data_IF_903047833843
#
_entry.id   IF_903047833843
#
_cell.length_a   1.000
_cell.length_b   1.000
_cell.length_c   1.000
_cell.angle_alpha   90.00
_cell.angle_beta   90.00
_cell.angle_gamma   90.00
#
_symmetry.space_group_name_H-M   'P 1'
#
loop_
_entity.id
_entity.type
_entity.pdbx_description
1 polymer ?
#
# COMPACT_ATOMS: atom_id res chain seq x y z
N UNK A 1 22.32 -22.26 -7.14
CA UNK A 1 22.48 -23.37 -7.95
C UNK A 1 20.68 -23.55 -7.85
N UNK A 2 20.58 -23.21 -9.07
CA UNK A 2 18.83 -23.33 -8.96
C UNK A 2 18.31 -25.10 -9.21
N UNK A 3 17.36 -25.32 -8.10
CA UNK A 3 17.12 -26.70 -7.67
C UNK A 3 15.74 -26.74 -8.76
N UNK A 4 15.32 -27.82 -8.88
CA UNK A 4 13.67 -28.44 -9.70
C UNK A 4 12.60 -28.29 -9.19
N UNK A 5 11.63 -27.73 -8.78
CA UNK A 5 10.34 -27.93 -8.04
C UNK A 5 9.48 -28.98 -9.04
N UNK A 6 8.71 -29.38 -8.41
CA UNK A 6 7.52 -30.40 -9.17
C UNK A 6 6.37 -30.27 -8.56
N UNK A 7 5.07 -29.77 -8.60
CA UNK A 7 4.18 -29.51 -8.18
C UNK A 7 2.91 -30.26 -8.58
N UNK A 8 2.24 -30.90 -7.62
CA UNK A 8 0.61 -31.66 -8.47
C UNK A 8 0.42 -30.54 -8.06
N UNK A 9 -1.03 -30.14 -9.09
CA UNK A 9 -1.79 -28.96 -9.39
C UNK A 9 -2.73 -29.42 -10.15
N UNK A 10 -3.56 -28.90 -10.00
CA UNK A 10 -4.79 -28.82 -11.19
C UNK A 10 -4.55 -28.87 -12.40
N UNK A 11 -5.08 -29.37 -13.23
CA UNK A 11 -4.88 -29.16 -14.66
C UNK A 11 -5.24 -28.04 -15.13
N UNK A 12 -6.56 -27.83 -14.66
CA UNK A 12 -7.35 -26.49 -15.13
C UNK A 12 -6.15 -24.80 -15.25
N UNK A 13 -5.45 -25.18 -13.46
CA UNK A 13 -4.48 -24.31 -13.54
C UNK A 13 -3.50 -24.64 -14.17
N UNK A 14 -2.92 -25.52 -14.43
CA UNK A 14 -1.92 -25.55 -15.58
C UNK A 14 -2.21 -25.06 -17.00
N UNK A 15 -3.41 -25.16 -16.89
CA UNK A 15 -3.86 -24.96 -18.87
C UNK A 15 -4.19 -23.02 -18.99
N UNK A 16 -4.56 -22.76 -17.46
CA UNK A 16 -4.67 -21.10 -17.33
C UNK A 16 -3.24 -20.46 -17.44
N UNK A 17 -2.18 -21.24 -16.43
CA UNK A 17 -1.00 -20.59 -16.33
C UNK A 17 -0.05 -20.63 -17.54
N UNK A 18 -0.47 -21.56 -18.93
CA UNK A 18 0.01 -21.70 -19.82
C UNK A 18 -0.04 -20.23 -20.84
N UNK A 19 -1.93 -20.17 -20.66
CA UNK A 19 -2.35 -19.31 -21.45
C UNK A 19 -1.62 -17.70 -21.00
N UNK A 20 -1.64 -17.92 -19.96
CA UNK A 20 -1.13 -16.33 -18.80
C UNK A 20 0.22 -16.15 -19.47
N UNK A 21 0.60 -16.96 -19.05
CA UNK A 21 2.15 -17.12 -19.83
C UNK A 21 2.75 -16.86 -20.97
N UNK A 22 1.90 -16.93 -21.95
CA UNK A 22 1.75 -16.79 -23.54
C UNK A 22 1.14 -15.27 -24.04
N UNK A 23 0.23 -14.76 -23.15
CA UNK A 23 0.31 -13.60 -23.29
C UNK A 23 0.59 -12.27 -22.78
N UNK A 24 0.80 -12.64 -21.80
CA UNK A 24 2.38 -11.60 -20.83
C UNK A 24 3.54 -11.70 -21.75
N UNK A 25 4.26 -13.04 -22.31
CA UNK A 25 5.64 -12.41 -22.76
C UNK A 25 6.47 -13.25 -21.52
N UNK A 26 6.01 -14.32 -20.03
CA UNK A 26 6.91 -14.55 -19.09
C UNK A 26 6.31 -15.52 -19.04
N UNK A 27 7.99 -16.64 -18.46
CA UNK A 27 7.64 -18.10 -18.45
C UNK A 27 7.03 -18.45 -16.96
N UNK A 28 6.42 -19.50 -16.91
CA UNK A 28 5.82 -19.91 -15.38
C UNK A 28 6.85 -20.23 -14.76
N UNK A 29 7.59 -20.42 -13.99
CA UNK A 29 9.04 -20.59 -13.57
C UNK A 29 9.25 -18.68 -13.23
N UNK A 30 9.13 -17.71 -13.87
CA UNK A 30 9.57 -16.54 -13.51
C UNK A 30 8.27 -16.30 -12.81
N UNK A 31 6.88 -16.51 -13.36
CA UNK A 31 5.93 -16.43 -12.97
C UNK A 31 5.93 -16.99 -11.02
N UNK A 32 6.01 -17.70 -11.05
CA UNK A 32 6.07 -18.41 -9.70
C UNK A 32 6.91 -18.21 -8.67
N UNK A 33 8.60 -17.81 -8.90
CA UNK A 33 9.33 -17.03 -8.77
C UNK A 33 8.75 -15.53 -7.98
N UNK A 34 8.61 -14.76 -8.82
CA UNK A 34 7.55 -13.85 -8.24
C UNK A 34 7.00 -13.47 -7.37
N UNK A 35 5.76 -15.06 -7.17
CA UNK A 35 4.85 -14.78 -6.52
C UNK A 35 5.15 -15.27 -4.79
N UNK A 36 6.13 -16.36 -5.16
CA UNK A 36 6.85 -16.79 -3.94
C UNK A 36 8.00 -15.17 -3.17
N UNK A 37 8.29 -14.54 -3.80
CA UNK A 37 8.99 -13.33 -3.69
C UNK A 37 7.86 -12.56 -2.75
N UNK A 38 6.88 -12.18 -3.48
CA UNK A 38 6.07 -10.94 -3.09
C UNK A 38 5.04 -12.33 -1.71
N UNK A 39 4.94 -13.52 -1.28
CA UNK A 39 4.66 -13.54 -0.52
C UNK A 39 5.60 -13.47 0.68
N UNK A 40 6.89 -13.88 0.56
CA UNK A 40 7.83 -13.69 1.66
C UNK A 40 8.60 -12.19 1.96
N UNK A 41 7.97 -11.37 0.93
CA UNK A 41 7.93 -9.77 1.72
C UNK A 41 6.67 -8.91 2.35
N UNK A 42 5.89 -10.01 2.01
CA UNK A 42 4.53 -9.63 3.01
C UNK A 42 4.44 -10.03 4.01
N UNK A 43 5.18 -11.29 4.25
CA UNK A 43 5.41 -11.78 5.93
C UNK A 43 6.43 -10.38 6.53
N UNK A 44 7.30 -10.39 5.99
CA UNK A 44 7.89 -9.09 6.50
C UNK A 44 6.88 -8.22 6.59
N UNK A 45 6.40 -8.08 7.16
CA UNK A 45 5.39 -6.60 7.41
C UNK A 45 6.27 -5.55 7.15
N UNK A 46 6.15 -5.03 6.24
CA UNK A 46 6.86 -3.81 6.73
C UNK A 46 6.46 -2.85 7.85
N UNK A 47 7.43 -2.85 8.61
CA UNK A 47 7.88 -1.98 10.06
C UNK A 47 7.50 -0.63 9.47
N UNK A 48 6.45 0.12 9.42
CA UNK A 48 6.14 1.51 9.10
C UNK A 48 7.02 2.05 9.19
N UNK A 49 8.20 2.80 9.36
CA UNK A 49 9.12 3.75 9.89
C UNK A 49 7.93 4.35 10.75
N UNK A 50 8.34 4.73 12.43
CA UNK A 50 7.92 5.02 13.75
C UNK A 50 7.44 6.41 13.03
N UNK A 51 7.71 7.13 12.56
CA UNK A 51 7.41 8.58 11.89
C UNK A 51 5.59 8.58 11.27
N UNK A 52 5.90 7.35 10.01
CA UNK A 52 4.89 6.68 9.19
C UNK A 52 3.54 6.07 9.74
N UNK A 53 4.07 5.24 10.89
CA UNK A 53 3.22 4.51 11.85
C UNK A 53 2.51 5.65 12.44
N UNK A 54 3.07 6.35 12.99
CA UNK A 54 2.01 7.72 13.92
C UNK A 54 0.98 8.30 12.82
N UNK A 55 1.68 8.45 11.47
CA UNK A 55 0.85 9.11 10.66
C UNK A 55 0.06 8.03 9.82
N UNK A 56 -0.27 6.95 10.07
CA UNK A 56 -0.84 5.93 8.97
C UNK A 56 -2.49 5.36 10.04
N UNK A 57 -3.61 5.85 9.57
CA UNK A 57 -4.79 5.26 10.46
C UNK A 57 -5.07 7.13 11.32
N UNK A 58 -4.38 7.74 11.32
CA UNK A 58 -4.87 9.46 12.06
C UNK A 58 -6.25 9.87 11.50
N UNK A 59 -6.60 9.65 10.14
CA UNK A 59 -7.58 10.49 9.58
C UNK A 59 -8.90 9.01 9.43
N UNK A 60 -8.48 7.78 9.82
CA UNK A 60 -9.72 6.71 9.83
C UNK A 60 -10.49 6.79 10.58
N UNK A 61 -10.94 7.48 11.61
CA UNK A 61 -12.14 7.28 12.54
C UNK A 61 -12.68 8.70 12.31
N UNK A 62 -11.74 10.39 11.72
CA UNK A 62 -12.15 11.24 11.73
C UNK A 62 -11.59 11.89 9.86
N UNK A 63 -12.34 11.49 8.90
CA UNK A 63 -12.52 11.56 7.71
C UNK A 63 -11.94 13.55 7.53
N UNK A 64 -10.67 13.79 6.15
CA UNK A 64 -10.77 14.65 6.28
C UNK A 64 -11.86 15.45 6.02
N UNK A 65 -12.43 16.98 6.63
CA UNK A 65 -13.18 17.40 6.02
C UNK A 65 -13.12 18.38 4.65
N UNK A 66 -14.85 18.61 4.22
CA UNK A 66 -14.52 18.94 2.69
C UNK A 66 -13.13 20.63 2.23
N UNK A 67 -13.22 20.27 1.78
CA UNK A 67 -11.91 21.37 1.08
C UNK A 67 -12.51 22.87 2.05
N UNK A 68 -13.78 23.29 1.96
CA UNK A 68 -14.57 24.79 2.19
C UNK A 68 -14.83 24.51 3.81
N UNK A 69 -14.42 23.88 4.45
CA UNK A 69 -14.55 23.89 5.62
C UNK A 69 -13.18 23.94 6.15
N UNK A 70 -12.15 22.51 5.64
CA UNK A 70 -10.62 23.27 6.04
C UNK A 70 -10.26 24.50 5.98
N UNK A 71 -10.86 25.56 4.76
CA UNK A 71 -10.20 26.60 4.61
C UNK A 71 -10.61 27.44 5.47
N UNK A 72 -12.19 27.34 6.02
CA UNK A 72 -12.72 28.06 6.87
C UNK A 72 -11.95 28.12 8.14
N UNK A 73 -11.65 26.71 8.35
CA UNK A 73 -11.11 26.41 10.30
C UNK A 73 -9.46 26.95 10.21
N UNK A 74 -8.64 26.96 9.32
CA UNK A 74 -7.69 27.62 9.08
C UNK A 74 -7.68 29.08 8.80
N UNK A 75 -8.48 29.57 8.29
CA UNK A 75 -8.74 31.32 8.11
C UNK A 75 -9.09 31.63 9.45
N UNK A 76 -9.97 31.00 10.14
CA UNK A 76 -10.45 30.99 11.93
C UNK A 76 -9.29 30.98 12.48
N UNK A 77 -8.56 29.96 12.67
CA UNK A 77 -7.52 29.67 13.58
C UNK A 77 -6.24 30.74 13.12
N UNK A 78 -5.87 31.18 12.44
CA UNK A 78 -5.25 31.78 11.59
C UNK A 78 -5.17 33.51 12.38
N UNK A 79 -6.46 33.87 12.01
CA UNK A 79 -6.70 35.52 12.54
C UNK A 79 -7.38 35.26 14.10
N UNK A 80 -7.54 34.00 15.22
CA UNK A 80 -7.51 33.75 16.58
C UNK A 80 -5.98 34.57 17.02
N UNK A 81 -4.99 33.47 16.11
CA UNK A 81 -3.22 33.53 16.57
C UNK A 81 -3.09 34.64 16.48
N UNK A 82 -3.13 35.74 15.34
CA UNK A 82 -3.05 37.02 15.07
C UNK A 82 -3.54 37.91 16.17
N UNK A 83 -5.24 38.17 16.54
CA UNK A 83 -5.49 38.61 17.88
C UNK A 83 -4.74 38.27 18.86
N UNK A 84 -4.05 36.80 19.47
CA UNK A 84 -3.29 36.88 20.15
C UNK A 84 -2.10 37.37 20.60
N UNK A 85 -1.31 37.37 19.79
CA UNK A 85 0.08 38.05 19.67
C UNK A 85 -0.29 39.70 19.77
N UNK A 86 -0.85 40.54 18.76
CA UNK A 86 -1.12 41.83 19.78
C UNK A 86 -1.83 42.28 20.27
N UNK A 87 -1.89 41.61 21.38
CA UNK A 87 -2.86 42.07 22.71
C UNK A 87 -1.50 41.99 24.35
N UNK A 88 -0.23 41.54 23.46
CA UNK A 88 0.62 41.34 24.70
C UNK A 88 1.46 43.17 24.12
#
# INVERSE_FOLDING_TARGET
MPKKLTLNIDDELISFAHSYSQQNGLSISKLFEQYLARLRTTEQKQELNPKTANLYGLFQDSPIPDKKQLRKSFHEKSSFYRRTVHNC
#
